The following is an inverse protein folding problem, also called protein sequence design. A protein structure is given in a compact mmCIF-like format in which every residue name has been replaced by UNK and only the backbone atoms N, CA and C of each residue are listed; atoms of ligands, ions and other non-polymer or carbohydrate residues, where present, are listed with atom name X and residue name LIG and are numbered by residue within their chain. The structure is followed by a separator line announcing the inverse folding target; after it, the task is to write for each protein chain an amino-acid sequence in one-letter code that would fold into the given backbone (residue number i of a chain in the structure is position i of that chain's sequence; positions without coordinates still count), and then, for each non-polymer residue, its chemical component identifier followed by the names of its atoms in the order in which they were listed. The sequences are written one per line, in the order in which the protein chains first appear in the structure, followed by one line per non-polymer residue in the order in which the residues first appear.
data_IF_539370989847
#
_entry.id   IF_539370989847
#
_cell.length_a   1.000
_cell.length_b   1.000
_cell.length_c   1.000
_cell.angle_alpha   90.00
_cell.angle_beta   90.00
_cell.angle_gamma   90.00
#
_symmetry.space_group_name_H-M   'P 1'
#
loop_
_entity.id
_entity.type
_entity.pdbx_description
1 polymer ?
#
# COMPACT_ATOMS: atom_id res chain seq x y z
N UNK A 1 -8.61 14.03 -4.94
CA UNK A 1 -8.41 13.16 -4.86
C UNK A 1 -8.39 11.73 -5.20
N UNK A 2 -8.08 10.78 -6.15
CA UNK A 2 -8.03 9.60 -6.46
C UNK A 2 -7.34 8.52 -6.43
N UNK A 3 -7.60 7.84 -5.57
CA UNK A 3 -5.84 7.01 -5.30
C UNK A 3 -7.28 5.32 -5.46
N UNK A 4 -6.95 4.21 -6.23
CA UNK A 4 -7.51 3.31 -6.48
C UNK A 4 -6.42 2.17 -6.51
N UNK A 5 -7.30 1.04 -5.36
CA UNK A 5 -5.95 0.22 -4.74
C UNK A 5 -6.93 -1.08 -5.07
N UNK A 6 -6.23 -1.93 -5.87
CA UNK A 6 -7.01 -3.34 -6.20
C UNK A 6 -6.77 -4.68 -5.03
N UNK A 7 -7.50 -5.02 -4.69
CA UNK A 7 -6.94 -5.91 -3.58
C UNK A 7 -7.35 -7.16 -4.41
N UNK A 8 -6.88 -8.33 -4.67
CA UNK A 8 -7.10 -9.77 -4.86
C UNK A 8 -6.06 -10.64 -4.29
N UNK A 9 -6.45 -11.78 -3.51
CA UNK A 9 -6.01 -12.90 -2.68
C UNK A 9 -6.63 -13.66 -2.58
N UNK A 10 -6.13 -15.03 -2.44
CA UNK A 10 -6.51 -16.26 -3.08
C UNK A 10 -6.86 -17.01 -1.37
N UNK A 11 -6.53 -16.59 -0.18
CA UNK A 11 -7.18 -17.32 0.61
C UNK A 11 -6.95 -16.07 1.79
N UNK A 12 -7.68 -16.34 3.20
CA UNK A 12 -7.99 -15.34 4.10
C UNK A 12 -7.22 -14.79 5.01
N UNK A 13 -6.44 -15.59 4.99
CA UNK A 13 -4.82 -15.20 5.71
C UNK A 13 -3.90 -13.70 4.66
N UNK A 14 -3.78 -14.50 3.47
CA UNK A 14 -3.26 -13.44 2.98
C UNK A 14 -4.25 -11.96 2.38
N UNK A 15 -5.47 -12.30 2.61
CA UNK A 15 -6.45 -10.82 2.26
C UNK A 15 -6.53 -10.48 3.76
N UNK A 16 -6.54 -10.48 5.09
CA UNK A 16 -6.12 -9.79 5.93
C UNK A 16 -4.57 -9.25 6.47
N UNK A 17 -3.50 -9.85 5.94
CA UNK A 17 -2.45 -9.35 5.95
C UNK A 17 -2.18 -8.13 4.95
N UNK A 18 -2.50 -8.53 3.60
CA UNK A 18 -2.69 -6.96 2.80
C UNK A 18 -3.32 -6.54 3.20
N UNK A 19 -4.42 -6.24 4.14
CA UNK A 19 -5.45 -5.11 4.61
C UNK A 19 -4.89 -4.65 5.45
N UNK A 20 -4.79 -5.08 6.29
CA UNK A 20 -3.69 -4.90 8.07
C UNK A 20 -2.15 -3.89 7.14
N UNK A 21 -1.62 -4.69 6.30
CA UNK A 21 -0.34 -4.11 5.43
C UNK A 21 -0.90 -2.52 4.59
N UNK A 22 -2.33 -2.46 4.01
CA UNK A 22 -2.92 -1.09 3.34
C UNK A 22 -3.22 -0.25 4.38
N UNK A 23 -3.83 -0.61 5.63
CA UNK A 23 -4.58 -0.13 6.15
C UNK A 23 -3.08 0.67 7.12
N UNK A 24 -1.89 0.18 7.94
CA UNK A 24 -1.06 0.61 7.93
C UNK A 24 -0.24 1.95 7.14
N UNK A 25 -0.44 1.96 5.74
CA UNK A 25 0.08 2.39 4.82
C UNK A 25 -0.60 3.82 4.88
N UNK A 26 -1.94 3.45 4.79
CA UNK A 26 -3.01 4.85 4.61
C UNK A 26 -3.47 5.19 5.66
N UNK A 27 -3.30 4.93 6.74
CA UNK A 27 -3.11 5.66 8.33
C UNK A 27 -2.42 6.93 8.30
N UNK A 28 -1.48 7.26 7.31
CA UNK A 28 -0.02 8.25 7.92
C UNK A 28 -0.93 9.14 6.24
N UNK A 29 -1.28 10.31 6.83
CA UNK A 29 -1.64 11.34 5.49
C UNK A 29 -0.28 11.65 4.91
N UNK A 30 0.80 12.03 5.33
CA UNK A 30 2.29 11.90 4.77
C UNK A 30 2.68 10.93 3.34
N UNK A 31 2.37 9.42 4.14
CA UNK A 31 2.54 8.45 3.08
C UNK A 31 1.47 8.44 2.01
N UNK A 32 0.33 8.50 2.64
CA UNK A 32 -0.88 8.98 1.21
C UNK A 32 -0.22 9.99 0.30
N UNK A 33 0.13 10.84 0.51
CA UNK A 33 0.55 12.10 -0.19
C UNK A 33 1.67 11.54 -1.05
N UNK A 34 2.80 11.09 -0.57
CA UNK A 34 4.04 10.45 -0.95
C UNK A 34 3.26 9.48 -2.31
N UNK A 35 2.34 8.78 -2.23
CA UNK A 35 1.75 7.63 -2.94
C UNK A 35 1.23 8.08 -4.14
N UNK A 36 0.77 9.92 -3.99
CA UNK A 36 0.07 10.62 -4.69
C UNK A 36 1.15 10.97 -5.76
N UNK A 37 1.58 11.46 -4.79
CA UNK A 37 2.90 12.52 -5.81
C UNK A 37 4.17 11.28 -6.45
N UNK A 38 3.81 10.01 -6.15
CA UNK A 38 5.19 9.11 -6.81
C UNK A 38 5.08 9.20 -8.62
N UNK A 39 5.14 9.56 -9.35
CA UNK A 39 5.59 9.56 -10.62
C UNK A 39 5.97 8.46 -11.41
N UNK A 40 7.04 7.75 -10.25
CA UNK A 40 7.84 6.42 -11.23
C UNK A 40 7.32 5.72 -9.78
N UNK A 41 7.06 4.51 -10.77
CA UNK A 41 6.87 2.91 -9.95
C UNK A 41 7.88 2.64 -9.28
N UNK A 42 9.07 2.74 -9.25
CA UNK A 42 10.27 2.55 -8.49
C UNK A 42 10.03 2.79 -7.11
N UNK A 43 9.42 4.34 -6.82
CA UNK A 43 9.08 5.00 -6.07
C UNK A 43 8.04 4.29 -5.19
N UNK A 44 6.91 4.03 -5.98
CA UNK A 44 5.98 3.08 -5.31
C UNK A 44 6.04 1.86 -4.84
N UNK A 45 7.05 1.56 -5.57
CA UNK A 45 7.49 -0.14 -5.18
C UNK A 45 8.31 0.10 -3.26
N UNK A 46 9.20 0.72 -3.51
CA UNK A 46 9.92 1.48 -2.41
C UNK A 46 8.89 1.31 -0.91
N UNK A 47 7.97 2.08 -1.73
CA UNK A 47 7.45 2.84 -0.23
C UNK A 47 5.90 1.10 0.19
N UNK A 48 5.81 0.20 -1.05
CA UNK A 48 5.09 -0.73 -0.95
C UNK A 48 5.71 -1.86 0.31
N UNK A 49 7.22 -2.05 -0.31
CA UNK A 49 8.12 -2.49 0.45
C UNK A 49 8.50 -2.35 1.82
N UNK A 50 8.38 -1.26 2.25
CA UNK A 50 8.75 -0.81 3.14
C UNK A 50 7.34 -1.30 4.58
N UNK A 51 6.02 -1.78 4.12
CA UNK A 51 5.44 -2.53 4.51
C UNK A 51 5.29 -4.19 4.45
N UNK A 52 5.78 -4.63 3.21
CA UNK A 52 5.54 -6.19 2.94
C UNK A 52 6.78 -6.97 3.92
N UNK A 53 7.35 -6.48 4.45
CA UNK A 53 8.49 -7.41 5.54
C UNK A 53 7.89 -7.35 7.17
N UNK A 54 6.96 -6.94 7.33
CA UNK A 54 6.29 -7.13 8.22
C UNK A 54 5.31 -8.75 8.44
#
# INVERSE_FOLDING_TARGET
MRLVIVLAAIDSMSHLKALKQLTMLLSEEKRTKQLMEAEELASVQKLIDQFSQV
#
